data_IF_060314703572
#
_entry.id   IF_060314703572
#
_cell.length_a   1.000
_cell.length_b   1.000
_cell.length_c   1.000
_cell.angle_alpha   90.00
_cell.angle_beta   90.00
_cell.angle_gamma   90.00
#
_symmetry.space_group_name_H-M   'P 1'
#
loop_
_entity.id
_entity.type
_entity.pdbx_description
1 polymer ?
#
# COMPACT_ATOMS: atom_id res chain seq x y z
N UNK A 1 -20.64 -6.27 59.40
CA UNK A 1 -21.69 -7.32 58.96
C UNK A 1 -20.96 -8.27 57.63
N UNK A 2 -20.62 -9.56 57.92
CA UNK A 2 -19.88 -10.29 56.51
C UNK A 2 -20.60 -11.18 55.59
N UNK A 3 -20.52 -10.87 54.46
CA UNK A 3 -21.17 -12.06 53.57
C UNK A 3 -19.55 -12.37 52.63
N UNK A 4 -19.91 -13.73 52.24
CA UNK A 4 -19.14 -14.37 51.73
C UNK A 4 -19.35 -14.92 50.48
N UNK A 5 -18.33 -15.01 49.56
CA UNK A 5 -17.78 -15.42 48.35
C UNK A 5 -18.61 -17.13 47.95
N UNK A 6 -19.04 -17.12 46.83
CA UNK A 6 -18.67 -18.26 46.45
C UNK A 6 -18.19 -18.26 44.87
N UNK A 7 -16.80 -18.89 44.75
CA UNK A 7 -16.19 -19.55 43.56
C UNK A 7 -17.05 -20.44 42.96
N UNK A 8 -16.74 -20.68 41.70
CA UNK A 8 -17.45 -21.42 40.32
C UNK A 8 -16.50 -21.31 39.63
N UNK A 9 -15.68 -22.58 39.52
CA UNK A 9 -15.17 -23.30 38.74
C UNK A 9 -16.00 -23.74 37.42
N UNK A 10 -15.70 -23.16 35.99
CA UNK A 10 -16.07 -24.07 34.73
C UNK A 10 -15.00 -24.83 34.35
N UNK A 11 -15.08 -25.59 33.89
CA UNK A 11 -14.46 -26.26 33.10
C UNK A 11 -13.76 -26.21 31.56
N UNK A 12 -12.63 -26.74 30.99
CA UNK A 12 -11.73 -27.21 30.24
C UNK A 12 -13.10 -27.55 29.17
N UNK A 13 -12.60 -27.37 27.96
CA UNK A 13 -13.32 -28.15 27.13
C UNK A 13 -11.64 -28.03 25.91
N UNK A 14 -11.22 -29.20 25.55
CA UNK A 14 -10.07 -29.23 24.33
C UNK A 14 -11.33 -29.90 23.19
N UNK A 15 -10.75 -29.35 22.12
CA UNK A 15 -11.41 -29.15 20.79
C UNK A 15 -10.22 -29.54 20.23
N UNK A 16 -9.88 -30.54 19.72
CA UNK A 16 -9.36 -31.51 18.85
C UNK A 16 -8.64 -31.11 17.64
N UNK A 17 -7.29 -31.49 17.31
CA UNK A 17 -6.24 -31.34 16.49
C UNK A 17 -7.07 -31.90 14.76
N UNK A 18 -7.07 -30.96 13.85
CA UNK A 18 -7.24 -31.51 12.47
C UNK A 18 -5.85 -31.68 12.11
N UNK A 19 -5.47 -32.87 11.63
CA UNK A 19 -4.29 -33.57 10.91
C UNK A 19 -4.87 -33.41 9.42
N UNK A 20 -3.91 -32.92 8.87
CA UNK A 20 -3.95 -32.59 7.32
C UNK A 20 -3.28 -33.94 7.00
N UNK A 21 -3.71 -34.91 5.98
CA UNK A 21 -3.11 -35.70 5.29
C UNK A 21 -2.29 -35.05 4.21
N UNK A 22 -1.28 -35.18 4.11
CA UNK A 22 -0.18 -34.98 2.83
C UNK A 22 -0.70 -36.35 1.68
N UNK A 23 -0.91 -35.74 0.76
CA UNK A 23 -0.89 -36.84 -0.52
C UNK A 23 -0.11 -36.44 -1.43
N UNK A 24 1.09 -37.13 -1.55
CA UNK A 24 2.31 -37.31 -2.42
C UNK A 24 1.71 -38.12 -3.63
N UNK A 25 1.76 -36.97 -4.87
CA UNK A 25 1.40 -37.72 -6.25
C UNK A 25 2.24 -36.50 -7.12
N UNK A 26 3.26 -37.28 -7.63
CA UNK A 26 4.70 -36.23 -8.88
C UNK A 26 3.55 -36.01 -10.29
N UNK A 27 4.10 -34.96 -10.26
CA UNK A 27 4.20 -34.67 -11.77
C UNK A 27 4.02 -33.82 -11.98
N UNK A 28 5.51 -32.95 -12.65
CA UNK A 28 5.18 -31.80 -14.13
C UNK A 28 4.81 -30.60 -13.84
N UNK A 29 6.23 -29.76 -14.38
CA UNK A 29 6.44 -28.39 -14.83
C UNK A 29 5.31 -27.37 -14.73
N UNK A 30 5.38 -26.20 -14.32
CA UNK A 30 6.00 -25.04 -14.93
C UNK A 30 5.79 -23.98 -13.77
N UNK A 31 6.57 -23.72 -12.52
CA UNK A 31 6.79 -22.82 -11.36
C UNK A 31 6.53 -21.81 -12.19
N UNK A 32 5.70 -20.62 -11.59
CA UNK A 32 6.15 -18.99 -11.88
C UNK A 32 6.68 -19.15 -10.05
N UNK A 33 7.55 -18.08 -10.32
CA UNK A 33 8.47 -18.05 -9.07
C UNK A 33 7.33 -17.57 -8.05
N UNK A 34 7.84 -18.44 -6.21
CA UNK A 34 7.37 -18.16 -5.40
C UNK A 34 7.84 -16.44 -4.70
N UNK A 35 7.24 -16.08 -4.68
CA UNK A 35 7.98 -14.29 -4.11
C UNK A 35 7.40 -14.64 -2.47
N UNK A 36 8.69 -15.24 -1.64
CA UNK A 36 9.10 -15.64 -0.62
C UNK A 36 8.41 -14.49 0.15
N UNK A 37 7.42 -14.77 0.85
CA UNK A 37 6.00 -14.10 2.33
C UNK A 37 6.80 -13.07 3.05
N UNK A 38 6.19 -11.86 2.38
CA UNK A 38 6.27 -10.68 3.41
C UNK A 38 4.93 -10.67 3.87
N UNK A 39 4.78 -10.56 4.55
CA UNK A 39 3.04 -10.00 5.22
C UNK A 39 2.54 -8.81 4.77
N UNK A 40 2.87 -8.77 3.53
CA UNK A 40 2.64 -7.33 2.98
C UNK A 40 1.48 -7.38 2.40
N UNK A 41 0.69 -6.91 2.29
CA UNK A 41 -1.46 -6.56 2.14
C UNK A 41 -1.27 -5.37 0.67
N UNK A 42 -0.92 -5.75 -0.03
CA UNK A 42 -0.61 -4.97 -1.11
C UNK A 42 -1.87 -5.71 -2.12
N UNK A 43 -2.93 -4.61 -2.70
CA UNK A 43 -4.26 -4.53 -3.11
C UNK A 43 -4.11 -4.04 -4.76
N UNK A 44 -5.03 -4.36 -5.24
CA UNK A 44 -5.43 -3.53 -6.20
C UNK A 44 -4.49 -3.09 -7.53
N UNK A 45 -4.05 -4.57 -7.38
CA UNK A 45 -2.54 -4.54 -8.74
C UNK A 45 -1.22 -3.70 -8.66
N UNK A 46 -0.72 -3.19 -7.39
CA UNK A 46 -0.27 -2.04 -7.20
C UNK A 46 0.97 -2.69 -7.13
N UNK A 47 1.69 -2.90 -8.49
CA UNK A 47 3.17 -3.00 -8.93
C UNK A 47 4.01 -1.97 -7.95
N UNK A 48 4.74 -2.63 -6.96
CA UNK A 48 6.00 -1.85 -5.94
C UNK A 48 6.91 -2.69 -5.79
N UNK A 49 8.21 -1.71 -5.54
CA UNK A 49 9.81 -2.04 -5.26
C UNK A 49 10.49 -1.49 -4.47
N UNK A 50 10.66 -1.83 -3.53
CA UNK A 50 11.56 -0.86 -2.07
C UNK A 50 12.87 -1.38 -2.27
N UNK A 51 13.85 -0.52 -2.03
CA UNK A 51 15.10 -0.83 -1.80
C UNK A 51 15.60 0.61 -0.66
N UNK A 52 17.19 0.33 0.10
CA UNK A 52 17.44 1.29 0.77
C UNK A 52 17.22 1.30 2.23
N UNK A 53 16.59 0.37 2.29
CA UNK A 53 15.93 -0.49 3.97
C UNK A 53 14.20 0.20 3.63
N UNK A 54 13.89 1.21 2.84
CA UNK A 54 12.61 1.34 3.23
C UNK A 54 11.67 0.02 2.57
N UNK A 55 10.49 -0.79 2.94
CA UNK A 55 9.30 -1.56 3.18
C UNK A 55 8.04 -1.19 3.18
N UNK A 56 7.67 -1.52 1.78
CA UNK A 56 6.33 -1.30 2.06
C UNK A 56 5.22 -2.79 2.75
N UNK A 57 4.81 -1.95 4.04
CA UNK A 57 3.88 -3.49 4.80
C UNK A 57 2.37 -3.28 3.98
N UNK A 58 1.88 -2.22 3.73
CA UNK A 58 0.91 -1.96 2.71
C UNK A 58 0.51 -1.23 1.87
N UNK A 59 -0.15 -1.68 0.52
CA UNK A 59 -0.57 -0.65 -0.51
C UNK A 59 -1.49 -0.90 -0.70
N UNK A 60 -2.77 0.19 -0.74
CA UNK A 60 -4.49 -0.01 -1.47
C UNK A 60 -4.95 1.08 -2.01
N UNK A 61 -6.01 1.15 -2.50
CA UNK A 61 -6.22 2.19 -2.92
C UNK A 61 -8.07 2.22 -2.51
N UNK A 62 -8.22 4.00 -1.82
CA UNK A 62 -8.97 4.10 -1.11
C UNK A 62 -10.06 5.27 -2.25
N UNK A 63 -11.46 5.10 -2.10
CA UNK A 63 -12.09 6.62 -2.63
C UNK A 63 -12.38 7.10 -1.10
N UNK A 64 -12.33 8.44 -1.27
CA UNK A 64 -12.50 9.60 -0.30
C UNK A 64 -12.28 9.03 1.39
N UNK A 65 -10.65 8.68 1.15
CA UNK A 65 -10.14 7.72 2.22
C UNK A 65 -11.12 6.52 2.88
N UNK A 66 -12.47 6.62 2.78
CA UNK A 66 -13.35 5.48 3.31
C UNK A 66 -13.57 4.57 2.83
N UNK A 67 -13.57 3.96 1.83
CA UNK A 67 -13.90 2.79 1.05
C UNK A 67 -12.77 1.56 -0.12
N UNK A 68 -12.69 1.04 -0.20
CA UNK A 68 -11.52 0.12 -0.83
C UNK A 68 -12.19 0.48 -2.33
N UNK A 69 -11.49 0.78 -3.45
CA UNK A 69 -11.82 0.88 -4.36
C UNK A 69 -11.67 -1.12 -5.06
N UNK A 70 -12.71 -0.99 -5.85
CA UNK A 70 -12.85 -2.35 -6.26
C UNK A 70 -11.27 -3.02 -6.78
N UNK A 71 -11.50 -4.48 -6.65
CA UNK A 71 -10.11 -5.22 -7.61
C UNK A 71 -9.79 -4.55 -8.89
N UNK A 72 -11.09 -4.59 -9.55
CA UNK A 72 -10.43 -4.19 -10.91
C UNK A 72 -10.11 -2.70 -11.67
N UNK A 73 -10.43 -1.97 -10.40
CA UNK A 73 -10.01 -0.61 -10.03
C UNK A 73 -10.64 0.27 -11.34
N UNK A 74 -12.04 0.13 -11.29
CA UNK A 74 -12.94 0.99 -12.05
C UNK A 74 -12.99 2.30 -11.40
N UNK A 75 -12.84 3.36 -11.77
CA UNK A 75 -13.56 4.83 -11.32
C UNK A 75 -14.35 5.51 -12.18
N UNK A 76 -15.13 7.13 -12.03
CA UNK A 76 -15.79 7.50 -12.56
C UNK A 76 -14.82 8.65 -12.94
N UNK A 77 -15.24 9.86 -13.96
CA UNK A 77 -14.20 10.87 -14.50
C UNK A 77 -14.90 11.43 -12.90
N UNK A 78 -13.34 12.59 -12.21
CA UNK A 78 -13.23 13.41 -11.32
C UNK A 78 -13.54 12.55 -9.53
N UNK A 79 -14.00 11.63 -10.23
CA UNK A 79 -13.43 10.38 -8.38
C UNK A 79 -12.31 10.35 -8.21
N UNK A 80 -12.13 11.20 -6.85
CA UNK A 80 -10.77 10.89 -6.18
C UNK A 80 -10.02 9.13 -5.68
N UNK A 81 -8.97 9.26 -5.95
CA UNK A 81 -8.58 7.92 -5.35
C UNK A 81 -7.35 8.08 -4.69
N UNK A 82 -7.38 7.61 -3.55
CA UNK A 82 -6.13 8.27 -3.06
C UNK A 82 -5.31 6.79 -2.46
N UNK A 83 -3.83 6.51 -2.72
CA UNK A 83 -3.09 5.64 -2.91
C UNK A 83 -2.67 5.28 -1.31
N UNK A 84 -2.74 5.05 -0.62
CA UNK A 84 -2.49 4.46 1.04
C UNK A 84 -1.31 3.60 0.58
N UNK A 85 -0.58 4.18 1.56
CA UNK A 85 0.82 3.32 1.64
C UNK A 85 1.18 3.38 3.32
N UNK A 86 1.42 1.66 3.29
CA UNK A 86 2.20 2.09 5.12
C UNK A 86 3.64 1.49 5.13
N UNK A 87 4.43 2.61 5.09
CA UNK A 87 5.78 2.45 4.78
C UNK A 87 6.64 2.26 6.11
N UNK A 88 7.28 1.31 6.89
CA UNK A 88 9.11 1.48 7.77
C UNK A 88 10.17 1.58 7.11
N UNK A 89 11.13 1.85 7.96
CA UNK A 89 12.58 2.06 7.47
C UNK A 89 13.04 3.29 7.06
N UNK A 90 11.83 4.55 6.93
CA UNK A 90 12.51 5.81 6.65
C UNK A 90 13.89 5.94 8.18
N UNK A 91 14.59 6.91 7.63
CA UNK A 91 15.19 7.21 8.28
C UNK A 91 14.85 8.78 9.32
N UNK A 92 15.38 8.48 10.68
CA UNK A 92 14.78 9.58 11.86
C UNK A 92 16.25 10.24 11.83
N UNK A 93 15.75 11.53 11.62
CA UNK A 93 16.84 12.55 12.36
C UNK A 93 16.32 13.42 13.19
N UNK A 94 16.61 13.79 14.42
CA UNK A 94 16.32 14.46 15.90
C UNK A 94 14.97 14.34 16.27
N UNK A 95 13.86 13.31 15.92
CA UNK A 95 12.80 12.82 16.42
C UNK A 95 11.99 13.07 15.04
N UNK A 96 12.50 13.47 13.46
CA UNK A 96 11.73 13.88 12.39
C UNK A 96 11.85 12.95 11.24
N UNK A 97 11.13 12.67 10.06
CA UNK A 97 11.88 11.91 9.34
C UNK A 97 11.39 12.86 7.72
N UNK A 98 11.89 13.22 7.06
CA UNK A 98 12.21 14.15 5.76
C UNK A 98 12.14 13.16 4.61
N UNK A 99 11.07 12.97 3.87
CA UNK A 99 10.65 12.21 2.76
C UNK A 99 10.09 13.10 1.66
N UNK A 100 10.26 12.41 0.15
CA UNK A 100 9.34 13.42 -0.87
C UNK A 100 8.66 12.56 -1.35
N UNK A 101 8.07 12.98 -2.64
CA UNK A 101 7.00 11.60 -2.77
C UNK A 101 6.82 12.47 -4.72
N UNK A 102 6.70 11.82 -5.34
CA UNK A 102 6.77 12.26 -6.86
C UNK A 102 5.57 11.58 -7.61
N UNK A 103 4.43 11.84 -8.11
CA UNK A 103 3.53 11.03 -8.88
C UNK A 103 3.17 11.38 -10.23
N UNK A 104 3.04 10.32 -11.03
CA UNK A 104 3.10 10.93 -12.27
C UNK A 104 1.99 9.85 -13.26
N UNK A 105 0.95 10.56 -13.91
CA UNK A 105 -0.27 9.44 -14.38
C UNK A 105 -0.26 10.17 -16.31
N UNK A 106 -0.28 9.43 -16.51
CA UNK A 106 -0.04 8.52 -18.27
C UNK A 106 -1.14 7.85 -18.50
N UNK A 107 -1.83 8.14 -20.25
CA UNK A 107 -2.19 7.22 -20.76
C UNK A 107 -1.80 6.41 -21.16
N UNK A 108 -2.76 5.05 -21.75
CA UNK A 108 -2.24 4.10 -22.37
C UNK A 108 -1.70 4.10 -23.60
N UNK A 109 -1.59 5.76 -23.88
CA UNK A 109 -0.90 5.84 -25.31
C UNK A 109 0.34 6.83 -24.76
N UNK A 110 0.55 6.74 -23.41
CA UNK A 110 2.11 7.71 -23.12
C UNK A 110 1.60 8.98 -22.98
N UNK A 111 0.39 9.66 -23.72
CA UNK A 111 0.22 10.99 -23.52
C UNK A 111 0.04 11.20 -21.89
N UNK A 112 1.07 12.29 -21.07
CA UNK A 112 1.14 13.14 -19.66
C UNK A 112 -0.01 13.83 -19.07
N UNK A 113 -0.89 13.15 -18.17
CA UNK A 113 -1.91 13.98 -17.81
C UNK A 113 -1.44 14.79 -16.31
N UNK A 114 -0.46 14.00 -15.82
CA UNK A 114 -0.01 14.41 -14.25
C UNK A 114 1.43 14.20 -14.33
N UNK A 115 2.36 15.55 -14.13
CA UNK A 115 3.64 15.01 -13.54
C UNK A 115 4.20 16.10 -12.42
N UNK A 116 3.87 15.51 -10.83
CA UNK A 116 4.40 16.22 -9.84
C UNK A 116 5.89 15.52 -9.54
N UNK A 117 7.10 16.20 -9.28
CA UNK A 117 7.89 15.73 -9.15
C UNK A 117 7.96 15.99 -6.97
N UNK A 118 7.98 16.47 -6.57
CA UNK A 118 7.31 16.33 -5.63
C UNK A 118 6.45 16.88 -4.74
N UNK A 119 5.33 16.13 -4.60
CA UNK A 119 4.56 16.55 -3.64
C UNK A 119 4.36 16.75 -2.11
N UNK A 120 5.50 16.71 -1.46
CA UNK A 120 5.83 17.11 -0.12
C UNK A 120 6.93 17.68 -0.32
N UNK A 121 7.14 19.24 -0.96
CA UNK A 121 7.80 19.79 -0.97
C UNK A 121 8.29 20.70 0.10
N UNK A 122 6.97 21.39 0.53
CA UNK A 122 6.82 22.05 1.59
C UNK A 122 7.09 20.97 3.29
N UNK A 123 7.21 20.02 2.93
CA UNK A 123 7.82 19.69 4.03
C UNK A 123 9.19 19.31 4.24
N UNK A 124 9.88 20.00 3.18
CA UNK A 124 11.21 19.55 2.95
C UNK A 124 12.02 19.98 4.61
N UNK A 125 11.79 20.96 5.05
CA UNK A 125 12.45 22.44 6.18
C UNK A 125 11.99 21.32 7.68
N UNK A 126 10.90 21.07 7.86
CA UNK A 126 10.55 21.15 9.38
C UNK A 126 10.37 19.41 9.15
N UNK A 127 10.60 18.44 8.56
CA UNK A 127 10.31 17.45 8.35
C UNK A 127 8.61 16.59 8.99
N UNK A 128 8.21 15.56 9.22
CA UNK A 128 7.18 15.13 9.92
C UNK A 128 7.92 14.37 10.90
N UNK A 129 6.80 13.76 11.61
CA UNK A 129 6.72 12.61 12.67
C UNK A 129 7.21 11.51 12.03
N UNK A 130 7.82 10.35 13.18
CA UNK A 130 7.88 9.16 12.10
C UNK A 130 6.41 8.46 12.36
N UNK A 131 5.60 8.41 12.81
CA UNK A 131 3.96 8.14 12.97
C UNK A 131 3.65 8.84 11.19
N UNK A 132 3.40 10.14 11.34
CA UNK A 132 3.35 10.72 9.89
C UNK A 132 3.46 10.22 8.30
N UNK A 133 5.12 10.01 8.80
CA UNK A 133 5.80 8.99 7.49
C UNK A 133 5.28 8.03 7.24
N UNK A 134 4.63 7.12 7.96
CA UNK A 134 4.68 5.85 8.13
C UNK A 134 3.25 5.81 7.51
N UNK A 135 2.51 6.94 7.37
CA UNK A 135 1.34 6.54 6.58
C UNK A 135 0.87 7.76 5.32
N UNK A 136 1.64 7.85 4.29
CA UNK A 136 1.42 8.48 2.92
C UNK A 136 0.44 8.07 2.03
N UNK A 137 -0.17 9.14 2.12
CA UNK A 137 -1.10 9.39 0.96
C UNK A 137 -1.32 9.96 -0.04
N UNK A 138 -1.10 9.51 -1.76
CA UNK A 138 -1.37 10.07 -3.12
C UNK A 138 -2.19 10.03 -3.97
N UNK A 139 -2.93 11.48 -3.73
CA UNK A 139 -4.23 11.41 -4.46
C UNK A 139 -3.70 11.54 -6.05
N UNK A 140 -5.01 10.56 -6.82
CA UNK A 140 -5.14 10.90 -8.46
C UNK A 140 -6.23 11.58 -8.60
N UNK A 141 -6.73 12.03 -9.84
CA UNK A 141 -7.80 12.09 -10.25
C UNK A 141 -7.95 12.56 -11.45
N UNK A 142 -8.53 11.75 -12.58
CA UNK A 142 -8.71 12.22 -13.77
C UNK A 142 -10.22 13.04 -13.72
N UNK A 143 -9.96 14.15 -14.19
CA UNK A 143 -10.56 15.27 -14.44
C UNK A 143 -11.99 15.36 -15.48
N UNK A 144 -10.61 15.28 -16.86
CA UNK A 144 -11.44 15.58 -18.05
C UNK A 144 -10.51 14.39 -18.99
N UNK A 145 -11.89 14.11 -20.05
CA UNK A 145 -11.08 13.33 -21.04
C UNK A 145 -11.43 13.35 -22.37
N UNK A 146 -10.37 13.49 -23.32
CA UNK A 146 -10.53 14.34 -24.68
C UNK A 146 -11.58 13.03 -25.91
N UNK A 147 -10.97 11.97 -25.17
CA UNK A 147 -11.35 10.41 -25.87
C UNK A 147 -11.91 9.37 -25.02
N UNK A 148 -11.81 8.12 -25.39
CA UNK A 148 -11.82 6.54 -24.18
C UNK A 148 -10.30 6.06 -24.50
N UNK A 149 -10.20 6.00 -23.05
CA UNK A 149 -9.09 5.50 -23.20
C UNK A 149 -8.82 4.06 -22.50
N UNK A 150 -7.63 2.89 -22.53
CA UNK A 150 -7.93 1.69 -22.05
C UNK A 150 -7.56 1.86 -20.48
N UNK A 151 -6.60 2.44 -19.96
CA UNK A 151 -6.70 2.61 -18.88
C UNK A 151 -5.65 4.12 -18.69
N UNK A 152 -5.53 4.22 -17.79
CA UNK A 152 -4.47 5.65 -16.78
C UNK A 152 -3.40 4.80 -15.66
N UNK A 153 -2.10 4.80 -16.27
CA UNK A 153 -1.51 4.52 -15.52
C UNK A 153 -0.33 5.34 -14.90
N UNK A 154 -1.11 5.31 -13.20
CA UNK A 154 -0.19 6.31 -11.75
C UNK A 154 1.02 5.33 -11.69
N UNK A 155 2.12 5.94 -12.03
CA UNK A 155 3.08 6.26 -11.43
C UNK A 155 3.57 6.81 -9.69
N UNK A 156 4.36 5.83 -9.46
CA UNK A 156 4.75 7.17 -8.32
C UNK A 156 6.12 6.66 -7.44
N UNK A 157 6.78 7.55 -6.75
CA UNK A 157 7.44 7.27 -6.03
C UNK A 157 7.39 7.62 -4.84
N UNK A 158 8.65 7.56 -3.73
CA UNK A 158 8.80 7.80 -2.44
C UNK A 158 9.95 7.47 -2.08
N UNK A 159 10.96 8.79 -1.97
CA UNK A 159 12.06 8.29 -1.33
C UNK A 159 12.37 9.57 0.33
N UNK A 160 13.29 8.92 0.83
CA UNK A 160 14.11 8.90 2.06
C UNK A 160 15.08 10.19 1.91
N UNK A 161 14.90 12.00 2.19
CA UNK A 161 15.84 12.78 1.84
C UNK A 161 17.41 12.66 2.04
N UNK A 162 17.36 11.56 4.07
CA UNK A 162 18.00 11.43 4.09
C UNK A 162 19.11 9.98 4.72
N UNK A 163 18.46 9.29 3.51
CA UNK A 163 19.45 8.35 3.48
C UNK A 163 19.00 7.66 2.00
N UNK A 164 19.60 6.43 1.59
CA UNK A 164 19.60 6.11 -0.12
C UNK A 164 18.27 5.18 -0.13
N UNK A 165 16.91 5.56 1.18
CA UNK A 165 15.33 4.93 0.88
C UNK A 165 14.86 5.10 -0.23
N UNK A 166 14.43 3.77 -1.12
CA UNK A 166 13.82 4.60 -2.40
C UNK A 166 12.38 3.17 -2.48
N UNK A 167 10.84 4.21 -2.75
CA UNK A 167 10.17 2.77 -3.17
C UNK A 167 9.51 3.91 -4.31
N UNK A 168 9.41 2.66 -5.72
CA UNK A 168 9.27 3.09 -6.63
C UNK A 168 7.67 1.86 -7.08
N UNK A 169 6.67 2.55 -7.79
CA UNK A 169 5.29 1.40 -8.21
C UNK A 169 4.44 2.23 -9.13
N UNK A 170 3.82 1.15 -9.54
CA UNK A 170 2.50 1.71 -10.41
C UNK A 170 1.30 1.07 -9.93
N UNK A 171 0.13 1.48 -11.02
CA UNK A 171 -1.24 0.95 -10.63
C UNK A 171 -2.13 1.72 -11.58
N UNK A 172 -3.00 0.75 -12.58
CA UNK A 172 -3.82 0.75 -13.37
C UNK A 172 -5.04 1.47 -12.99
N UNK A 173 -5.53 2.76 -13.87
CA UNK A 173 -7.16 2.57 -13.78
C UNK A 173 -8.36 3.24 -14.21
N UNK A 174 -9.29 2.88 -14.38
CA UNK A 174 -10.34 2.34 -15.76
C UNK A 174 -11.19 3.15 -15.18
N UNK A 175 -11.63 3.67 -16.80
CA UNK A 175 -13.12 4.63 -16.67
C UNK A 175 -14.28 3.81 -17.26
#
# INVERSE_FOLDING_TARGET
>A
MKCTLPALCFAMLFCSSCEVKVNTGDDDKTKPAASTGSNSKIRNNIDVKSSGGLKVEQAFLLFEYVSLVPADNKIKVNQKVNLRLIIKGFKEENGKVYFGASEKITTNEGGVIVDVPDLFIDYEKDGVTPEQASYITLMATITEVDKLFDYFLVSFRVWDKKANGEIIGSYKLYL
#
